data_IF_885472819766
#
_entry.id   IF_885472819766
#
_cell.length_a   1.000
_cell.length_b   1.000
_cell.length_c   1.000
_cell.angle_alpha   90.00
_cell.angle_beta   90.00
_cell.angle_gamma   90.00
#
_symmetry.space_group_name_H-M   'P 1'
#
loop_
_entity.id
_entity.type
_entity.pdbx_description
1 polymer ?
#
# COMPACT_ATOMS: atom_id res chain seq x y z
N UNK A 1 31.76 -8.04 -23.94
CA UNK A 1 30.59 -7.19 -24.55
C UNK A 1 30.25 -6.55 -22.99
N UNK A 2 29.98 -4.99 -23.21
CA UNK A 2 29.13 -4.13 -22.69
C UNK A 2 27.62 -4.48 -22.24
N UNK A 3 27.24 -5.32 -21.43
CA UNK A 3 25.49 -4.88 -21.66
C UNK A 3 25.15 -3.63 -21.55
N UNK A 4 24.59 -3.42 -22.84
CA UNK A 4 23.35 -1.86 -22.99
C UNK A 4 22.41 -2.23 -22.11
N UNK A 5 22.25 -1.66 -21.18
CA UNK A 5 21.48 -1.50 -20.00
C UNK A 5 20.42 -0.61 -20.89
N UNK A 6 19.20 -0.82 -20.88
CA UNK A 6 18.52 -0.16 -21.60
C UNK A 6 18.04 1.06 -19.91
N UNK A 7 17.60 2.29 -20.93
CA UNK A 7 17.45 3.47 -20.14
C UNK A 7 16.08 3.51 -19.80
N UNK A 8 16.16 3.60 -18.10
CA UNK A 8 14.56 3.83 -17.48
C UNK A 8 13.70 5.20 -17.88
N UNK A 9 12.43 4.88 -17.77
CA UNK A 9 11.69 6.19 -17.82
C UNK A 9 10.67 5.32 -16.87
N UNK A 10 9.90 6.97 -16.14
CA UNK A 10 8.77 6.66 -15.53
C UNK A 10 7.66 7.74 -15.32
N UNK A 11 6.36 6.86 -15.93
CA UNK A 11 5.49 7.16 -16.13
C UNK A 11 4.75 7.48 -15.18
N UNK A 12 3.72 8.51 -15.30
CA UNK A 12 2.24 8.04 -14.20
C UNK A 12 0.65 8.12 -14.72
N UNK A 13 0.09 7.40 -14.20
CA UNK A 13 -1.06 7.28 -14.12
C UNK A 13 -1.89 8.90 -13.51
N UNK A 14 -3.19 9.37 -14.27
CA UNK A 14 -3.67 10.65 -13.96
C UNK A 14 -3.64 10.60 -12.23
N UNK A 15 -4.21 9.65 -11.43
CA UNK A 15 -4.25 9.78 -9.79
C UNK A 15 -3.08 9.43 -9.24
N UNK A 16 -2.19 9.47 -9.82
CA UNK A 16 -0.75 9.21 -8.94
C UNK A 16 0.26 10.01 -9.38
N UNK A 17 0.46 11.14 -10.19
CA UNK A 17 1.26 12.21 -10.50
C UNK A 17 2.03 12.64 -9.44
N UNK A 18 1.27 12.99 -8.73
CA UNK A 18 2.04 13.42 -6.89
C UNK A 18 3.11 12.60 -6.48
N UNK A 19 2.60 11.49 -6.41
CA UNK A 19 3.70 10.04 -5.80
C UNK A 19 4.77 9.97 -6.96
N UNK A 20 4.24 9.71 -8.38
CA UNK A 20 5.34 9.42 -9.60
C UNK A 20 6.44 10.66 -9.21
N UNK A 21 6.00 11.75 -9.34
CA UNK A 21 7.23 12.74 -9.36
C UNK A 21 7.79 12.90 -8.20
N UNK A 22 7.21 12.39 -7.15
CA UNK A 22 8.59 12.20 -5.70
C UNK A 22 9.67 11.01 -6.03
N UNK A 23 8.30 9.81 -6.66
CA UNK A 23 9.79 8.60 -7.46
C UNK A 23 10.87 9.27 -8.15
N UNK A 24 10.33 9.70 -9.13
CA UNK A 24 10.97 10.28 -10.05
C UNK A 24 11.94 11.58 -9.69
N UNK A 25 11.82 12.19 -9.32
CA UNK A 25 12.90 13.16 -8.05
C UNK A 25 13.67 11.95 -7.29
N UNK A 26 13.59 11.61 -6.01
CA UNK A 26 14.16 10.22 -5.91
C UNK A 26 15.26 9.06 -6.57
N UNK A 27 14.75 9.16 -7.18
CA UNK A 27 15.37 8.37 -8.78
C UNK A 27 16.14 8.98 -9.43
N UNK A 28 16.07 10.24 -9.63
CA UNK A 28 17.24 10.93 -10.25
C UNK A 28 17.07 11.45 -12.17
N UNK A 29 15.51 11.15 -12.35
CA UNK A 29 14.85 11.38 -13.75
C UNK A 29 13.93 12.59 -13.90
N UNK A 30 13.64 13.15 -14.64
CA UNK A 30 12.44 13.74 -15.30
C UNK A 30 11.27 12.63 -14.93
N UNK A 31 9.83 13.31 -14.48
CA UNK A 31 8.96 12.47 -15.01
C UNK A 31 8.79 12.45 -16.46
N UNK A 32 8.48 11.11 -17.13
CA UNK A 32 7.88 11.31 -18.28
C UNK A 32 6.64 11.32 -18.73
N UNK A 33 6.24 12.31 -19.67
CA UNK A 33 5.25 12.72 -20.08
C UNK A 33 4.27 12.07 -20.47
N UNK A 34 2.89 11.76 -20.65
CA UNK A 34 1.55 11.05 -20.37
C UNK A 34 0.63 12.35 -20.80
N UNK A 35 -0.39 12.23 -22.16
CA UNK A 35 -1.37 12.77 -22.28
C UNK A 35 -2.47 11.75 -22.20
N UNK A 36 -3.25 12.45 -21.39
CA UNK A 36 -4.93 11.46 -21.53
C UNK A 36 -6.36 12.37 -22.26
N UNK A 37 -6.17 11.69 -23.28
CA UNK A 37 -7.28 12.23 -24.30
C UNK A 37 -8.64 11.62 -23.67
N UNK A 38 -9.68 12.45 -23.80
CA UNK A 38 -10.93 12.14 -23.27
C UNK A 38 -12.34 12.61 -24.12
N UNK A 39 -12.66 10.74 -24.55
CA UNK A 39 -13.82 11.48 -25.50
C UNK A 39 -15.39 11.50 -25.19
N UNK A 40 -16.05 12.47 -25.46
CA UNK A 40 -17.37 12.28 -24.96
C UNK A 40 -18.36 12.10 -24.50
N UNK A 41 -18.18 10.46 -24.71
CA UNK A 41 -18.78 9.56 -23.82
C UNK A 41 -18.40 8.76 -22.52
N UNK A 42 -17.18 9.32 -22.50
CA UNK A 42 -15.95 9.36 -21.00
C UNK A 42 -14.80 8.50 -21.37
N UNK A 43 -14.80 7.69 -22.76
CA UNK A 43 -13.94 6.81 -22.67
C UNK A 43 -12.51 7.43 -22.59
N UNK A 44 -11.44 7.48 -22.15
CA UNK A 44 -10.33 7.86 -22.57
C UNK A 44 -8.88 7.09 -23.29
N UNK A 45 -8.12 7.72 -23.57
CA UNK A 45 -6.64 7.21 -24.34
C UNK A 45 -5.78 8.00 -23.70
N UNK A 46 -4.82 7.16 -23.07
CA UNK A 46 -3.35 7.57 -22.98
C UNK A 46 -2.36 7.74 -24.29
N UNK A 47 -1.56 8.71 -23.98
CA UNK A 47 -0.36 8.24 -25.19
C UNK A 47 1.16 8.96 -24.69
N UNK A 48 1.95 8.35 -24.73
CA UNK A 48 3.25 8.63 -24.18
C UNK A 48 3.77 9.64 -25.38
N UNK A 49 4.00 11.06 -24.99
CA UNK A 49 5.24 12.19 -25.75
C UNK A 49 6.25 12.07 -25.87
N UNK A 50 7.00 10.77 -25.91
CA UNK A 50 8.46 10.74 -25.67
C UNK A 50 8.35 9.14 -26.29
N UNK A 51 9.68 8.92 -27.06
CA UNK A 51 10.22 7.17 -27.64
C UNK A 51 10.00 6.57 -26.67
N UNK A 52 9.81 5.61 -26.41
CA UNK A 52 9.78 4.20 -25.57
C UNK A 52 10.56 3.28 -26.17
N UNK A 53 10.85 3.45 -27.14
CA UNK A 53 11.29 2.47 -27.70
C UNK A 53 12.51 1.41 -27.16
N UNK A 54 12.74 0.24 -26.49
CA UNK A 54 13.96 -0.79 -26.60
C UNK A 54 14.38 -0.27 -24.62
N UNK A 55 13.04 0.94 -24.53
CA UNK A 55 13.09 1.22 -23.05
C UNK A 55 12.54 0.53 -21.62
N UNK A 56 13.30 0.38 -20.74
CA UNK A 56 12.81 0.10 -19.73
C UNK A 56 11.58 1.36 -18.82
N UNK A 57 10.48 0.78 -18.79
CA UNK A 57 9.62 1.39 -18.86
C UNK A 57 8.19 1.31 -17.59
N UNK A 58 8.55 1.85 -16.45
CA UNK A 58 8.20 2.12 -14.83
C UNK A 58 6.51 3.01 -14.98
N UNK A 59 5.25 2.23 -14.93
CA UNK A 59 4.30 3.21 -14.86
C UNK A 59 4.08 3.33 -13.36
N UNK A 60 3.65 4.37 -12.46
CA UNK A 60 3.33 3.97 -11.25
C UNK A 60 1.73 4.51 -11.46
N UNK A 61 0.85 3.78 -10.41
CA UNK A 61 -0.51 3.88 -10.47
C UNK A 61 -1.43 2.93 -9.56
N UNK A 62 -1.65 3.40 -7.86
CA UNK A 62 -2.40 2.94 -7.16
C UNK A 62 -3.82 2.84 -7.86
N UNK A 63 -4.29 1.45 -7.74
CA UNK A 63 -5.32 1.23 -8.74
C UNK A 63 -6.52 1.46 -7.06
N UNK A 64 -6.98 2.29 -6.59
CA UNK A 64 -7.61 2.69 -5.84
C UNK A 64 -9.21 2.91 -6.65
N UNK A 65 -9.98 2.80 -6.20
CA UNK A 65 -11.47 2.99 -6.71
C UNK A 65 -11.55 4.58 -7.17
N UNK A 66 -11.97 5.06 -8.28
CA UNK A 66 -12.93 4.33 -9.17
C UNK A 66 -12.11 2.97 -10.05
N UNK A 67 -12.89 2.20 -10.72
CA UNK A 67 -11.99 0.98 -12.00
C UNK A 67 -11.71 2.06 -12.75
N UNK A 68 -11.13 3.04 -13.56
CA UNK A 68 -10.87 3.97 -14.35
C UNK A 68 -9.49 3.97 -14.05
N UNK A 69 -9.00 4.20 -12.62
CA UNK A 69 -7.12 4.02 -12.50
C UNK A 69 -6.83 2.48 -12.85
N UNK A 70 -6.93 1.62 -12.86
CA UNK A 70 -6.91 0.24 -13.32
C UNK A 70 -7.08 0.17 -14.78
N UNK A 71 -7.93 0.82 -15.30
CA UNK A 71 -8.09 0.91 -16.98
C UNK A 71 -7.61 1.59 -17.45
N UNK A 72 -7.07 2.98 -17.00
CA UNK A 72 -5.37 3.30 -17.48
C UNK A 72 -4.07 2.95 -17.52
N UNK A 73 -4.28 2.40 -16.38
CA UNK A 73 -2.98 1.72 -15.77
C UNK A 73 -3.17 0.37 -17.00
N UNK A 74 -3.51 -0.61 -17.52
CA UNK A 74 -3.86 -1.82 -18.84
C UNK A 74 -3.91 -0.58 -19.68
N UNK A 75 -4.45 0.08 -20.35
CA UNK A 75 -4.15 0.77 -21.52
C UNK A 75 -2.88 1.58 -21.61
N UNK A 76 -2.27 1.96 -20.46
CA UNK A 76 -0.74 2.33 -20.62
C UNK A 76 0.15 1.55 -20.59
N UNK A 77 0.09 0.20 -20.38
CA UNK A 77 0.78 -1.17 -20.55
C UNK A 77 0.23 -1.67 -22.13
N UNK A 78 -0.67 -1.53 -22.63
CA UNK A 78 -1.16 -1.87 -23.86
C UNK A 78 -0.16 -0.88 -25.01
N UNK A 79 -0.23 0.23 -24.71
CA UNK A 79 0.32 1.54 -25.60
C UNK A 79 1.93 0.87 -25.35
N UNK A 80 2.28 1.01 -24.19
CA UNK A 80 4.05 0.61 -23.95
C UNK A 80 4.31 -0.35 -24.90
N UNK A 81 3.58 -1.63 -24.52
CA UNK A 81 4.00 -2.75 -25.44
C UNK A 81 3.86 -2.23 -27.10
N UNK A 82 2.89 -1.59 -27.69
CA UNK A 82 2.72 -1.37 -28.79
C UNK A 82 3.93 -0.33 -29.60
N UNK A 83 4.42 0.54 -28.76
CA UNK A 83 5.72 1.06 -28.56
C UNK A 83 7.01 0.55 -28.72
N UNK A 84 6.61 -1.27 -28.50
CA UNK A 84 8.33 -1.65 -28.38
C UNK A 84 9.09 -1.33 -26.94
N UNK A 85 8.26 -1.37 -25.91
CA UNK A 85 8.89 -0.79 -24.74
C UNK A 85 9.55 -2.49 -24.50
N UNK A 86 10.58 -2.70 -23.80
CA UNK A 86 11.66 -4.15 -23.74
C UNK A 86 11.33 -4.65 -22.52
N UNK A 87 10.90 -3.52 -21.30
CA UNK A 87 10.65 -4.10 -20.46
C UNK A 87 9.56 -3.29 -19.55
N UNK A 88 8.15 -3.30 -19.20
CA UNK A 88 7.05 -2.69 -18.99
C UNK A 88 6.73 -3.30 -17.65
N UNK A 89 7.29 -2.68 -16.55
CA UNK A 89 6.67 -2.49 -14.58
C UNK A 89 6.18 -1.78 -14.30
N UNK A 90 4.29 -1.84 -14.21
CA UNK A 90 3.87 -1.24 -13.70
C UNK A 90 4.05 -1.23 -11.64
N UNK A 91 4.20 0.19 -11.53
CA UNK A 91 4.47 -0.04 -9.90
C UNK A 91 3.22 0.63 -9.00
N UNK A 92 2.58 -0.36 -8.49
CA UNK A 92 1.66 -0.33 -8.05
C UNK A 92 1.59 -0.30 -6.44
N UNK A 93 1.54 1.32 -6.03
CA UNK A 93 1.60 0.97 -4.30
C UNK A 93 0.99 0.98 -3.06
N UNK A 94 -0.46 0.72 -4.43
CA UNK A 94 -1.65 0.18 -3.67
C UNK A 94 -2.60 -0.71 -4.38
N UNK A 95 -2.43 -2.02 -4.46
CA UNK A 95 -3.01 -2.68 -5.23
C UNK A 95 -4.48 -3.17 -4.99
N UNK A 96 -5.28 -2.78 -5.70
CA UNK A 96 -6.76 -2.92 -5.76
C UNK A 96 -7.54 -3.92 -6.08
N UNK A 97 -8.23 -4.31 -5.07
CA UNK A 97 -9.40 -5.60 -5.19
C UNK A 97 -8.45 -6.79 -4.61
N UNK A 98 -7.35 -6.19 -3.92
CA UNK A 98 -6.70 -7.46 -2.99
C UNK A 98 -7.44 -8.18 -1.54
N UNK A 99 -8.74 -7.62 -1.22
CA UNK A 99 -9.08 -8.32 -0.30
C UNK A 99 -10.17 -8.94 -0.84
N UNK A 100 -10.63 -9.38 -2.25
CA UNK A 100 -10.69 -10.58 -3.11
C UNK A 100 -9.98 -11.65 -3.28
N UNK A 101 -9.12 -12.13 -2.51
CA UNK A 101 -7.75 -12.96 -2.43
C UNK A 101 -8.21 -14.47 -3.05
N UNK A 102 -9.33 -14.60 -2.02
CA UNK A 102 -10.26 -16.17 -2.03
C UNK A 102 -11.69 -15.92 -2.32
N UNK A 103 -12.58 -17.01 -1.98
CA UNK A 103 -13.25 -17.02 -1.99
C UNK A 103 -14.35 -17.43 -0.21
N UNK A 104 -14.77 -16.05 -0.36
CA UNK A 104 -15.19 -16.21 1.13
C UNK A 104 -17.00 -16.76 1.50
N UNK A 105 -17.18 -16.88 0.21
CA UNK A 105 -18.45 -17.01 0.41
C UNK A 105 -18.55 -17.89 -1.37
N UNK A 106 -20.17 -18.90 -1.34
CA UNK A 106 -20.42 -19.42 -2.37
C UNK A 106 -20.26 -18.14 -3.60
N UNK A 107 -19.62 -18.27 -4.58
CA UNK A 107 -20.37 -17.44 -6.32
C UNK A 107 -20.17 -15.83 -6.14
N UNK A 108 -18.76 -15.83 -5.74
CA UNK A 108 -18.30 -14.95 -5.57
C UNK A 108 -16.50 -14.59 -6.71
N UNK A 109 -16.39 -13.96 -7.01
CA UNK A 109 -14.75 -13.81 -7.81
C UNK A 109 -14.24 -14.09 -7.23
N UNK A 110 -12.70 -14.77 -7.73
CA UNK A 110 -10.97 -14.05 -7.06
C UNK A 110 -10.40 -12.89 -7.81
N UNK A 111 -11.10 -11.85 -7.25
CA UNK A 111 -11.01 -10.55 -8.06
C UNK A 111 -9.35 -10.03 -7.92
N UNK A 112 -8.50 -10.38 -6.53
CA UNK A 112 -6.89 -10.15 -7.14
C UNK A 112 -6.57 -10.97 -8.44
N UNK A 113 -7.01 -12.10 -8.46
CA UNK A 113 -6.37 -13.11 -9.50
C UNK A 113 -6.72 -12.83 -10.99
N UNK A 114 -7.71 -12.17 -10.88
CA UNK A 114 -8.69 -11.71 -12.42
C UNK A 114 -7.54 -10.32 -12.73
N UNK A 115 -7.77 -9.59 -11.57
CA UNK A 115 -6.48 -8.27 -11.80
C UNK A 115 -5.49 -8.83 -12.06
N UNK A 116 -4.13 -9.92 -11.62
CA UNK A 116 -3.02 -10.18 -12.07
C UNK A 116 -3.29 -10.89 -13.77
N UNK A 117 -3.96 -11.24 -13.63
CA UNK A 117 -4.18 -11.83 -15.16
C UNK A 117 -4.37 -10.98 -16.59
N UNK A 118 -5.29 -9.84 -15.84
CA UNK A 118 -5.45 -8.76 -16.64
C UNK A 118 -3.76 -7.43 -17.28
N UNK A 119 -3.20 -7.58 -16.40
CA UNK A 119 -2.03 -6.93 -16.33
C UNK A 119 -0.93 -7.47 -17.11
N UNK A 120 -1.18 -9.06 -16.68
CA UNK A 120 -0.16 -10.12 -17.70
C UNK A 120 -0.71 -10.18 -19.12
N UNK A 121 -1.79 -10.24 -19.34
CA UNK A 121 -2.49 -10.22 -20.48
C UNK A 121 -2.45 -8.78 -21.30
N UNK A 122 -2.43 -7.44 -20.82
CA UNK A 122 -2.11 -6.33 -21.34
C UNK A 122 -0.44 -6.03 -21.33
N UNK A 123 0.07 -6.99 -20.77
CA UNK A 123 1.71 -6.67 -21.30
C UNK A 123 3.06 -6.73 -20.66
N UNK A 124 2.09 -6.46 -18.91
CA UNK A 124 3.49 -6.40 -18.12
C UNK A 124 4.27 -7.00 -17.55
N UNK A 125 5.86 -7.51 -17.64
CA UNK A 125 6.91 -7.96 -17.10
C UNK A 125 7.53 -8.46 -16.21
N UNK A 126 6.41 -7.34 -15.33
CA UNK A 126 7.04 -7.35 -13.52
C UNK A 126 6.13 -6.37 -13.08
N UNK A 127 5.37 -7.00 -11.88
CA UNK A 127 5.09 -5.87 -10.91
C UNK A 127 5.67 -5.36 -9.54
N UNK A 128 5.66 -4.61 -9.57
CA UNK A 128 6.24 -3.63 -7.86
C UNK A 128 5.18 -2.98 -7.27
N UNK A 129 5.08 -3.60 -5.64
CA UNK A 129 3.68 -3.64 -4.66
C UNK A 129 4.16 -3.24 -3.55
N UNK A 130 3.35 -3.22 -2.60
CA UNK A 130 3.67 -2.82 -1.19
C UNK A 130 2.74 -3.29 -0.53
N UNK A 131 2.45 -3.89 0.81
CA UNK A 131 2.03 -4.65 1.61
C UNK A 131 0.41 -5.11 1.18
N UNK A 132 0.69 -5.69 0.08
CA UNK A 132 -0.84 -6.43 -0.40
C UNK A 132 -0.95 -7.50 0.55
N UNK A 133 -2.59 -7.20 0.91
CA UNK A 133 -3.57 -7.49 1.91
C UNK A 133 -3.28 -8.94 2.24
N UNK A 134 -3.12 -9.41 1.60
CA UNK A 134 -2.89 -11.55 1.35
C UNK A 134 -1.18 -11.80 0.37
N UNK A 135 -0.09 -11.94 1.30
CA UNK A 135 1.31 -11.99 0.57
C UNK A 135 1.03 -13.67 -0.58
N UNK A 136 0.30 -14.16 -0.39
CA UNK A 136 -0.06 -15.38 -1.31
C UNK A 136 -1.19 -14.51 -2.67
N UNK A 137 -1.24 -13.76 -2.90
CA UNK A 137 -1.48 -12.83 -4.17
C UNK A 137 -0.49 -12.53 -5.04
N UNK A 138 1.05 -12.85 -4.27
CA UNK A 138 2.00 -12.46 -5.16
C UNK A 138 2.23 -14.15 -6.45
N UNK A 139 1.17 -15.42 -5.84
CA UNK A 139 1.48 -16.50 -6.64
C UNK A 139 0.01 -16.73 -7.75
N UNK A 140 -0.43 -15.43 -7.50
CA UNK A 140 -1.86 -15.04 -8.13
C UNK A 140 -0.52 -15.05 -9.99
N UNK A 141 0.64 -14.05 -9.90
CA UNK A 141 0.87 -13.61 -10.98
C UNK A 141 2.27 -14.78 -11.79
N UNK A 142 2.27 -15.21 -12.88
CA UNK A 142 3.28 -15.78 -13.70
C UNK A 142 4.35 -15.25 -13.98
N UNK A 143 4.50 -13.54 -13.56
CA UNK A 143 5.15 -13.04 -13.86
C UNK A 143 6.32 -12.57 -12.19
N UNK A 144 7.65 -12.09 -12.54
CA UNK A 144 8.43 -11.56 -11.29
C UNK A 144 7.33 -10.39 -10.30
N UNK A 145 7.12 -10.52 -9.27
CA UNK A 145 6.15 -9.96 -8.14
C UNK A 145 7.34 -8.91 -7.09
N UNK A 146 7.97 -7.92 -7.16
CA UNK A 146 8.34 -6.99 -6.31
C UNK A 146 7.19 -6.67 -5.12
N UNK A 147 7.35 -7.66 -4.11
CA UNK A 147 6.12 -7.52 -2.90
C UNK A 147 7.43 -6.74 -1.56
N UNK A 148 6.97 -4.92 -1.60
CA UNK A 148 7.93 -4.26 -0.47
C UNK A 148 7.00 -4.14 0.47
N UNK A 149 7.90 -4.06 1.87
CA UNK A 149 7.11 -4.32 3.34
C UNK A 149 7.27 -2.16 3.68
N UNK A 150 6.27 -1.86 4.04
CA UNK A 150 6.37 -0.38 4.61
C UNK A 150 6.82 -0.74 6.05
N UNK A 151 6.73 -1.17 6.44
CA UNK A 151 7.85 -1.75 7.47
C UNK A 151 9.48 -1.06 7.33
N UNK A 152 9.66 -1.27 6.19
CA UNK A 152 11.47 -0.33 5.81
C UNK A 152 11.34 1.35 6.31
N UNK A 153 10.05 1.77 6.10
CA UNK A 153 9.49 3.29 5.75
C UNK A 153 8.95 3.42 7.71
N UNK A 154 8.48 2.48 8.24
CA UNK A 154 7.90 2.61 9.46
C UNK A 154 8.66 2.58 11.13
N UNK A 155 9.44 1.43 10.24
CA UNK A 155 10.69 1.20 11.42
C UNK A 155 11.39 2.14 12.04
N UNK A 156 12.23 3.15 11.22
CA UNK A 156 13.11 3.98 11.39
C UNK A 156 11.95 5.37 12.25
N UNK A 157 10.39 5.90 11.83
CA UNK A 157 9.55 6.19 11.98
C UNK A 157 9.26 6.32 13.68
N UNK A 158 8.71 5.08 13.87
CA UNK A 158 8.35 4.57 15.64
C UNK A 158 9.55 4.55 16.35
N UNK A 159 10.94 4.35 15.77
CA UNK A 159 12.04 4.24 16.55
C UNK A 159 12.47 6.08 16.81
N UNK A 160 12.43 6.58 15.70
CA UNK A 160 12.45 8.35 16.17
C UNK A 160 11.44 8.80 17.09
N UNK A 161 10.45 8.03 17.63
CA UNK A 161 9.00 8.58 18.41
C UNK A 161 10.06 8.70 20.07
N UNK A 162 10.94 7.76 20.23
CA UNK A 162 11.28 6.99 21.52
C UNK A 162 10.89 6.97 23.02
N UNK A 163 9.48 5.80 22.17
CA UNK A 163 8.32 6.33 23.05
C UNK A 163 9.05 4.84 24.46
N UNK A 164 8.92 5.40 25.58
CA UNK A 164 9.04 3.93 26.61
C UNK A 164 8.02 3.13 26.76
N UNK A 165 8.49 2.03 27.22
CA UNK A 165 7.57 1.14 27.43
C UNK A 165 6.42 0.64 26.33
N UNK A 166 6.58 0.72 24.59
CA UNK A 166 6.48 0.27 23.90
C UNK A 166 5.82 -1.46 24.01
N UNK A 167 4.43 -1.05 23.07
CA UNK A 167 3.79 -2.44 22.81
C UNK A 167 3.22 -2.09 21.48
N UNK A 168 3.29 -3.47 20.96
CA UNK A 168 2.68 -3.27 19.15
C UNK A 168 1.36 -3.58 19.42
N UNK A 169 0.51 -3.54 18.90
CA UNK A 169 -0.79 -3.85 18.52
C UNK A 169 -1.83 -4.44 17.10
N UNK A 170 -1.99 -5.55 17.22
CA UNK A 170 -3.03 -6.22 16.12
C UNK A 170 -4.90 -5.30 16.15
N UNK A 171 -5.34 -4.76 15.47
CA UNK A 171 -6.91 -4.10 15.58
C UNK A 171 -7.51 -5.45 15.47
N UNK A 172 -7.02 -6.56 15.10
CA UNK A 172 -7.92 -7.50 14.94
C UNK A 172 -6.83 -8.81 15.10
N UNK A 173 -7.74 -9.92 14.70
CA UNK A 173 -6.86 -11.64 14.29
C UNK A 173 -5.85 -11.38 13.03
N UNK A 174 -6.41 -11.07 12.16
CA UNK A 174 -5.70 -11.03 10.93
C UNK A 174 -4.39 -10.27 10.86
N UNK A 175 -4.41 -9.15 11.27
CA UNK A 175 -3.13 -8.07 11.78
C UNK A 175 -2.29 -8.78 12.14
N UNK A 176 -2.33 -10.42 13.21
CA UNK A 176 -1.54 -10.42 14.28
C UNK A 176 0.01 -10.97 13.67
N UNK A 177 0.13 -11.40 12.64
CA UNK A 177 1.27 -12.15 11.61
C UNK A 177 2.45 -10.72 11.87
N UNK A 178 1.73 -9.46 11.01
CA UNK A 178 2.05 -8.37 10.78
C UNK A 178 2.53 -7.64 12.35
N UNK A 179 1.62 -7.40 13.89
CA UNK A 179 1.80 -6.84 14.51
C UNK A 179 3.42 -7.77 15.45
N UNK A 180 3.61 -8.91 14.79
CA UNK A 180 4.46 -9.73 15.67
C UNK A 180 5.52 -9.56 15.25
N UNK A 181 5.58 -9.30 13.85
CA UNK A 181 7.41 -8.92 13.06
C UNK A 181 7.36 -7.47 13.52
N UNK A 182 6.73 -6.55 13.53
CA UNK A 182 6.85 -5.31 13.60
C UNK A 182 7.33 -5.34 15.41
N UNK A 183 7.00 -6.18 16.57
CA UNK A 183 7.39 -6.20 17.89
C UNK A 183 8.73 -6.70 18.12
N UNK A 184 8.87 -8.07 16.85
CA UNK A 184 10.30 -8.44 16.93
C UNK A 184 11.49 -7.59 16.30
N UNK A 185 10.96 -6.89 15.75
CA UNK A 185 12.21 -5.23 14.97
C UNK A 185 11.95 -4.31 16.00
N UNK A 186 11.19 -4.08 17.05
CA UNK A 186 11.02 -3.07 17.96
C UNK A 186 11.51 -3.72 19.71
N UNK A 187 11.76 -5.09 19.88
CA UNK A 187 12.13 -5.36 20.95
C UNK A 187 10.87 -5.56 22.07
N UNK A 188 9.88 -5.62 21.59
CA UNK A 188 8.37 -5.13 22.48
C UNK A 188 7.59 -6.12 22.50
N UNK A 189 7.06 -5.94 23.34
CA UNK A 189 5.55 -6.95 23.36
C UNK A 189 4.57 -6.56 21.95
N UNK A 190 3.56 -7.94 22.21
CA UNK A 190 2.01 -7.97 21.20
C UNK A 190 1.20 -7.89 22.02
N UNK A 191 -0.09 -7.20 21.56
CA UNK A 191 -0.95 -7.36 22.46
C UNK A 191 -2.07 -7.47 21.14
N UNK A 192 -3.40 -8.04 21.28
CA UNK A 192 -4.37 -8.76 20.01
C UNK A 192 -5.53 -8.04 19.96
N UNK A 193 -6.04 -7.31 19.61
CA UNK A 193 -7.66 -7.32 19.37
C UNK A 193 -8.40 -8.33 19.20
N UNK A 194 -9.20 -9.26 19.75
CA UNK A 194 -10.05 -9.98 19.55
C UNK A 194 -11.55 -9.53 19.13
N UNK A 195 -12.44 -9.56 18.25
CA UNK A 195 -14.06 -8.86 18.05
C UNK A 195 -14.61 -10.61 18.36
N UNK A 196 -15.50 -10.14 19.04
CA UNK A 196 -16.28 -11.22 19.32
C UNK A 196 -17.80 -10.93 18.75
N UNK A 197 -18.12 -11.51 17.75
CA UNK A 197 -19.61 -11.78 17.42
C UNK A 197 -20.60 -12.85 18.17
N UNK A 198 -21.24 -12.14 19.16
CA UNK A 198 -22.54 -13.19 20.11
C UNK A 198 -23.41 -13.74 19.16
N UNK A 199 -23.99 -13.00 18.37
CA UNK A 199 -25.06 -13.11 17.89
C UNK A 199 -25.45 -12.32 16.68
N UNK A 200 -26.30 -12.45 15.58
CA UNK A 200 -26.98 -11.45 14.69
C UNK A 200 -27.88 -10.59 15.56
N UNK A 201 -27.61 -9.38 14.86
CA UNK A 201 -27.96 -8.26 15.98
C UNK A 201 -27.32 -7.84 17.23
N UNK A 202 -26.29 -8.01 18.19
CA UNK A 202 -25.53 -8.05 19.74
C UNK A 202 -24.92 -7.10 18.62
N UNK A 203 -24.43 -6.31 19.77
CA UNK A 203 -23.06 -5.43 19.90
C UNK A 203 -22.00 -5.93 19.50
N UNK A 204 -21.50 -5.95 18.41
CA UNK A 204 -19.58 -6.28 18.53
C UNK A 204 -18.71 -5.99 19.75
N UNK A 205 -18.69 -6.76 20.86
CA UNK A 205 -17.63 -6.18 21.55
C UNK A 205 -16.15 -6.79 21.04
N UNK A 206 -15.39 -5.43 21.61
CA UNK A 206 -14.18 -5.58 21.10
C UNK A 206 -13.43 -6.44 22.48
N UNK A 207 -12.74 -7.18 22.70
CA UNK A 207 -11.68 -7.63 23.64
C UNK A 207 -10.05 -7.58 23.81
N UNK A 208 -9.46 -7.44 24.74
CA UNK A 208 -7.55 -7.39 24.49
C UNK A 208 -6.95 -8.55 24.95
N UNK A 209 -6.10 -9.56 23.61
CA UNK A 209 -5.58 -10.11 24.55
C UNK A 209 -4.04 -9.61 24.78
N UNK A 210 -3.71 -9.71 25.95
CA UNK A 210 -2.50 -9.30 26.45
C UNK A 210 -2.47 -7.47 27.40
N UNK A 211 -1.66 -7.49 27.85
CA UNK A 211 -1.48 -6.16 28.99
C UNK A 211 -1.07 -4.50 28.22
N UNK A 212 -2.13 -3.87 28.09
CA UNK A 212 -1.27 -2.62 27.51
C UNK A 212 -1.41 -1.46 29.09
N UNK A 213 -1.71 -1.77 30.30
CA UNK A 213 -1.69 -0.80 31.41
C UNK A 213 -0.53 -0.50 31.56
N UNK A 214 0.09 0.98 31.49
CA UNK A 214 1.23 1.98 31.71
C UNK A 214 1.98 1.33 30.37
N UNK A 215 1.35 1.47 29.38
CA UNK A 215 2.03 0.92 27.67
C UNK A 215 2.09 2.31 26.67
N UNK A 216 2.72 2.63 26.23
CA UNK A 216 2.58 3.31 24.70
C UNK A 216 2.21 2.50 24.03
N UNK A 217 1.17 2.65 23.04
CA UNK A 217 1.09 1.24 21.89
C UNK A 217 0.95 1.90 20.69
N UNK A 218 1.26 1.24 20.03
CA UNK A 218 1.23 1.44 18.22
C UNK A 218 0.21 0.27 17.91
N UNK A 219 -0.91 0.46 17.37
CA UNK A 219 -1.68 -0.46 16.22
C UNK A 219 -1.12 -0.72 15.19
N UNK A 220 -1.02 -1.69 14.42
CA UNK A 220 -0.33 -1.40 12.97
C UNK A 220 -1.69 -2.45 12.16
N UNK A 221 -1.59 -1.94 10.97
CA UNK A 221 -2.52 -2.72 9.84
C UNK A 221 -2.08 -2.14 8.26
N UNK A 222 -2.01 -3.10 7.39
CA UNK A 222 -2.17 -2.64 5.99
C UNK A 222 -2.92 -1.56 5.64
N UNK A 223 -3.99 -1.66 5.79
CA UNK A 223 -4.94 -0.50 5.34
C UNK A 223 -6.02 -0.10 6.23
N UNK A 224 -6.48 1.63 6.08
CA UNK A 224 -7.43 2.03 6.83
C UNK A 224 -8.76 2.52 6.02
N UNK A 225 -9.96 1.61 6.73
CA UNK A 225 -10.98 1.82 5.15
C UNK A 225 -12.06 2.59 6.05
N UNK A 226 -13.10 2.05 6.87
CA UNK A 226 -13.94 2.94 7.96
C UNK A 226 -13.45 3.32 8.83
N UNK A 227 -12.13 3.18 9.07
CA UNK A 227 -11.77 3.31 10.39
C UNK A 227 -12.10 2.86 11.79
N UNK A 228 -13.40 2.13 11.79
CA UNK A 228 -14.83 1.71 13.06
C UNK A 228 -13.10 1.09 13.67
N UNK A 229 -12.58 0.64 13.21
CA UNK A 229 -11.79 -0.86 14.50
C UNK A 229 -10.89 -0.44 14.90
N UNK A 230 -10.17 0.47 14.18
CA UNK A 230 -8.81 1.06 14.56
C UNK A 230 -9.16 2.34 15.71
N UNK A 231 -10.47 2.66 15.61
CA UNK A 231 -11.04 4.19 16.47
C UNK A 231 -11.09 2.88 17.72
N UNK A 232 -12.21 1.99 17.68
CA UNK A 232 -12.92 0.75 18.54
C UNK A 232 -11.33 0.31 19.49
N UNK A 233 -10.41 0.09 18.78
CA UNK A 233 -9.66 -0.69 19.56
C UNK A 233 -8.73 0.47 20.29
N UNK A 234 -8.25 1.79 19.46
CA UNK A 234 -7.67 2.75 20.93
C UNK A 234 -7.99 3.40 21.67
N UNK A 235 -9.97 3.07 21.54
CA UNK A 235 -10.36 3.70 22.77
C UNK A 235 -10.47 2.98 24.30
N UNK A 236 -10.96 1.24 23.52
CA UNK A 236 -10.27 0.42 24.26
C UNK A 236 -9.12 0.04 25.14
N UNK A 237 -7.94 0.43 24.53
CA UNK A 237 -6.58 0.78 25.27
C UNK A 237 -6.69 1.45 26.05
N UNK A 238 -6.94 2.40 25.63
CA UNK A 238 -7.41 4.06 26.75
C UNK A 238 -7.74 3.26 27.68
N UNK A 239 -9.15 3.10 27.45
CA UNK A 239 -9.70 2.50 28.93
C UNK A 239 -9.05 1.51 29.60
N UNK A 240 -8.53 0.43 28.85
CA UNK A 240 -7.77 -0.32 30.11
C UNK A 240 -6.12 0.17 30.33
N UNK A 241 -5.97 1.18 30.67
CA UNK A 241 -5.02 2.01 30.76
C UNK A 241 -3.39 2.37 30.11
N UNK A 242 -3.88 2.32 28.91
CA UNK A 242 -2.66 2.18 27.90
C UNK A 242 -2.32 3.92 28.18
N UNK A 243 -0.69 4.49 28.08
CA UNK A 243 -0.59 5.67 28.22
C UNK A 243 -0.72 6.86 26.77
N UNK A 244 -0.49 6.33 25.78
CA UNK A 244 -1.07 6.07 24.66
C UNK A 244 -1.11 5.56 23.72
N UNK A 245 -2.15 5.44 22.17
CA UNK A 245 -2.31 4.61 21.38
C UNK A 245 -2.20 5.95 20.10
N UNK A 246 -1.17 5.16 19.69
CA UNK A 246 -1.13 5.53 17.79
C UNK A 246 -1.03 4.03 17.22
N UNK A 247 -1.46 4.74 15.40
CA UNK A 247 -1.47 3.50 14.75
C UNK A 247 -0.26 3.72 13.56
N UNK A 248 -0.37 2.76 12.92
CA UNK A 248 0.46 3.16 11.42
C UNK A 248 -0.43 1.92 10.71
N UNK A 249 -0.19 2.26 9.37
CA UNK A 249 -1.12 1.47 8.22
C UNK A 249 -0.81 2.02 7.34
N UNK A 250 -0.32 1.07 6.12
CA UNK A 250 0.00 1.62 4.92
C UNK A 250 -0.78 2.22 3.25
N UNK A 251 -1.94 2.17 3.86
CA UNK A 251 -3.16 2.36 3.04
C UNK A 251 -4.21 2.82 3.63
N UNK A 252 -4.33 4.19 3.54
CA UNK A 252 -5.45 5.34 3.65
C UNK A 252 -6.47 5.14 2.88
N UNK A 253 -6.97 4.63 2.80
CA UNK A 253 -8.50 4.36 1.99
C UNK A 253 -9.28 5.75 2.25
N UNK A 254 -9.62 5.37 3.78
CA UNK A 254 -10.75 6.43 4.43
C UNK A 254 -11.65 6.32 3.91
N UNK A 255 -12.80 5.86 3.55
CA UNK A 255 -14.14 5.97 3.01
C UNK A 255 -14.97 6.49 4.12
N UNK A 256 -16.06 6.62 3.43
CA UNK A 256 -16.86 7.00 4.42
C UNK A 256 -16.80 8.14 5.11
N UNK A 257 -17.51 7.94 6.61
CA UNK A 257 -16.97 8.91 7.30
C UNK A 257 -15.93 8.60 8.30
N UNK A 258 -14.39 8.00 7.44
CA UNK A 258 -13.57 7.40 8.55
C UNK A 258 -12.82 8.35 9.41
N UNK A 259 -12.43 9.59 8.78
CA UNK A 259 -11.97 10.92 9.11
C UNK A 259 -12.77 11.43 10.55
N UNK A 260 -13.95 11.55 10.44
CA UNK A 260 -14.57 11.86 11.58
C UNK A 260 -14.34 10.67 12.63
N UNK A 261 -14.83 9.61 12.89
CA UNK A 261 -14.71 8.84 13.38
C UNK A 261 -13.35 8.47 13.93
N UNK A 262 -12.17 8.61 13.05
CA UNK A 262 -10.60 8.83 13.74
C UNK A 262 -10.65 10.32 14.74
N UNK A 263 -10.80 11.29 14.07
CA UNK A 263 -11.01 12.72 14.91
C UNK A 263 -11.52 12.12 16.61
N UNK A 264 -13.03 12.01 16.22
CA UNK A 264 -13.77 11.66 17.69
C UNK A 264 -13.03 10.26 18.36
N UNK A 265 -12.20 9.45 17.96
CA UNK A 265 -11.45 8.72 18.77
C UNK A 265 -10.44 8.78 19.43
N UNK A 266 -10.10 8.22 20.79
CA UNK A 266 -8.65 8.65 21.38
C UNK A 266 -7.47 8.21 20.74
N UNK A 267 -7.50 8.12 19.70
CA UNK A 267 -6.28 7.71 18.84
C UNK A 267 -5.51 8.90 18.86
N UNK A 268 -4.30 8.73 19.57
CA UNK A 268 -3.53 10.21 19.14
C UNK A 268 -3.13 10.94 17.73
N UNK A 269 -2.48 9.50 17.08
CA UNK A 269 -2.05 10.01 15.56
C UNK A 269 -2.25 8.89 14.41
N UNK A 270 -2.57 9.14 13.75
CA UNK A 270 -2.34 7.72 12.59
C UNK A 270 -1.22 7.83 11.42
N UNK A 271 -0.66 7.17 11.39
CA UNK A 271 0.82 7.24 10.56
C UNK A 271 0.03 6.46 9.25
N UNK A 272 0.53 6.85 8.33
CA UNK A 272 0.04 6.43 6.50
C UNK A 272 1.15 6.70 5.88
N UNK A 273 1.36 5.96 4.96
CA UNK A 273 1.61 6.74 3.41
C UNK A 273 1.09 7.23 2.79
N UNK A 274 2.14 7.41 1.36
CA UNK A 274 1.36 8.34 0.15
C UNK A 274 0.63 7.30 -0.93
N UNK A 275 0.75 6.22 -0.74
CA UNK A 275 0.64 4.96 -1.62
C UNK A 275 -1.02 5.64 -2.28
N UNK A 276 -2.00 6.02 -1.61
CA UNK A 276 -3.43 6.37 -1.85
C UNK A 276 -2.88 7.60 -1.63
N UNK A 277 -3.58 8.90 -2.28
CA UNK A 277 -3.76 10.35 -2.02
C UNK A 277 -5.12 10.82 -1.01
N UNK A 278 -4.32 11.49 0.51
CA UNK A 278 -5.73 11.94 0.93
C UNK A 278 -6.73 12.43 0.47
N UNK A 279 -7.93 12.63 0.98
CA UNK A 279 -8.82 13.53 0.60
C UNK A 279 -9.05 14.46 0.91
N UNK A 280 -8.43 14.93 2.29
CA UNK A 280 -8.26 16.07 2.76
C UNK A 280 -7.05 15.74 4.15
N UNK A 281 -6.86 17.11 4.05
CA UNK A 281 -6.19 17.32 5.92
C UNK A 281 -6.92 16.32 6.95
N UNK A 282 -6.15 16.24 8.04
CA UNK A 282 -6.34 16.06 9.16
C UNK A 282 -5.28 16.67 10.01
N UNK A 283 -5.40 17.05 11.68
CA UNK A 283 -4.24 16.71 12.33
C UNK A 283 -4.07 15.68 13.32
N UNK A 284 -4.46 14.49 13.11
CA UNK A 284 -3.90 13.41 13.35
C UNK A 284 -3.80 12.11 12.56
N UNK A 285 -3.70 12.77 11.36
CA UNK A 285 -3.06 11.99 10.15
C UNK A 285 -1.46 12.10 10.02
N UNK A 286 -1.19 11.60 9.46
CA UNK A 286 0.92 12.42 9.17
C UNK A 286 1.13 11.05 8.19
N UNK A 287 1.52 11.48 6.91
CA UNK A 287 1.87 11.04 6.05
C UNK A 287 3.59 10.89 5.85
N UNK A 288 3.84 9.04 5.60
CA UNK A 288 5.65 9.40 5.29
C UNK A 288 5.60 8.39 4.09
N UNK A 289 6.07 9.11 3.16
CA UNK A 289 6.71 9.23 1.87
C UNK A 289 6.75 7.98 1.39
N UNK A 290 6.41 6.51 0.78
CA UNK A 290 6.69 5.92 0.14
C UNK A 290 7.81 5.84 -0.92
N UNK A 291 7.80 7.40 -1.61
CA UNK A 291 8.70 7.41 -2.87
C UNK A 291 10.56 6.75 -2.55
N UNK A 292 10.81 7.09 -1.27
CA UNK A 292 12.25 6.81 -1.52
C UNK A 292 12.25 5.17 -1.94
N UNK A 293 11.25 4.45 -0.97
CA UNK A 293 11.72 3.05 -1.05
C UNK A 293 11.41 2.85 -2.72
N UNK A 294 10.37 3.00 -3.16
CA UNK A 294 9.96 2.90 -4.44
C UNK A 294 11.41 3.26 -5.47
N UNK A 295 11.68 4.37 -5.60
CA UNK A 295 12.73 4.74 -6.04
C UNK A 295 14.15 4.27 -6.03
N UNK A 296 14.54 3.37 -4.79
CA UNK A 296 15.62 2.85 -4.52
C UNK A 296 15.03 1.41 -5.13
N UNK A 297 14.34 0.95 -4.54
CA UNK A 297 14.14 -0.33 -5.12
C UNK A 297 13.95 -0.53 -6.78
N UNK A 298 13.72 0.07 -7.57
CA UNK A 298 13.03 0.86 -9.18
C UNK A 298 14.70 0.61 -9.92
N UNK A 299 15.85 1.62 -8.61
CA UNK A 299 17.25 1.53 -9.37
C UNK A 299 18.10 0.37 -8.97
N UNK A 300 17.56 -0.21 -7.86
CA UNK A 300 18.18 -1.67 -7.97
C UNK A 300 17.31 -2.60 -9.25
N UNK A 301 16.62 -2.72 -9.17
CA UNK A 301 16.06 -3.73 -10.69
C UNK A 301 16.76 -2.81 -11.93
N UNK A 302 16.62 -1.89 -11.99
CA UNK A 302 16.90 -1.56 -13.33
C UNK A 302 18.66 -1.70 -13.61
N UNK A 303 19.64 -1.75 -12.50
CA UNK A 303 20.98 -2.24 -12.57
C UNK A 303 21.21 -3.93 -12.07
N UNK A 304 19.88 -4.62 -12.23
CA UNK A 304 20.10 -6.18 -11.73
C UNK A 304 21.00 -6.54 -10.56
N UNK A 305 20.65 -5.37 -9.29
CA UNK A 305 21.41 -5.51 -8.24
C UNK A 305 19.71 -6.61 -7.07
N UNK A 306 20.33 -7.13 -6.03
CA UNK A 306 19.45 -7.97 -4.98
C UNK A 306 18.54 -6.64 -4.53
N UNK A 307 17.61 -7.10 -4.31
CA UNK A 307 16.54 -6.51 -3.67
C UNK A 307 16.07 -6.89 -2.18
N UNK A 308 16.68 -7.85 -1.94
CA UNK A 308 16.52 -8.76 -0.46
C UNK A 308 16.26 -8.35 0.77
N UNK A 309 17.69 -6.76 0.75
CA UNK A 309 17.99 -6.57 2.14
C UNK A 309 17.04 -5.32 2.20
N UNK A 310 15.68 -5.14 1.72
CA UNK A 310 14.75 -4.42 1.57
C UNK A 310 13.48 -4.91 1.77
N UNK A 311 13.38 -6.71 2.59
CA UNK A 311 12.70 -7.21 2.70
C UNK A 311 12.45 -7.47 4.21
N UNK A 312 12.06 -6.53 5.26
CA UNK A 312 11.97 -6.28 6.28
C UNK A 312 10.56 -7.18 6.98
N UNK A 313 10.11 -8.10 7.11
CA UNK A 313 9.27 -8.75 7.48
C UNK A 313 8.99 -8.85 8.86
#
# INVERSE_FOLDING_TARGET
MSQFEPEAKIFACSQSVNLAEQIAKNYGVPLGKVTFSKFSDGEFQPSFEESIRGLRVFIVCSTFPSADNLMELLLMIDAAKRASARHITPVIPYFGYARQDRKDKPRVPIGAKLIAKLLETAGATRIMTMDLHADQIQGFFEMPVDHLFASTIFLPYVKSLQLDNLTIASPDMGGSKRAYAYSKFLESDVVICYKQRKAANVIDTMELIGEVKGRNVILVDDMVDTGGTLAKAADLMIEKGALSVRAICTHAILSGNAYEKLEKSKLLELIVTDSIPLKRESKKIKVVSCAPLFADVMNMVQHNNSISGKFLM
#
